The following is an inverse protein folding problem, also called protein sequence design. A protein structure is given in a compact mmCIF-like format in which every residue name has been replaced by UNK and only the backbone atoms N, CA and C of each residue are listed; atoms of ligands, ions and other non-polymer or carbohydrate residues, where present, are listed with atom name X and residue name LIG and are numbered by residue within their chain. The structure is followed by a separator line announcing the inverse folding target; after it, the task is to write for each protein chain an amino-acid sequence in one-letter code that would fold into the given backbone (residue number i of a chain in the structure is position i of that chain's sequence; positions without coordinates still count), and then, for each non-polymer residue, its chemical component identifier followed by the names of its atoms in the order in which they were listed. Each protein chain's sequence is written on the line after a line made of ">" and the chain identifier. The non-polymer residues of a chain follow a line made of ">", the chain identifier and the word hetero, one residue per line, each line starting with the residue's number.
data_IF_605955299640
#
_entry.id   IF_605955299640
#
_cell.length_a   1.000
_cell.length_b   1.000
_cell.length_c   1.000
_cell.angle_alpha   90.00
_cell.angle_beta   90.00
_cell.angle_gamma   90.00
#
_symmetry.space_group_name_H-M   'P 1'
#
loop_
_entity.id
_entity.type
_entity.pdbx_description
1 polymer ?
#
# COMPACT_ATOMS: atom_id res chain seq x y z
N UNK A 1 18.54 7.34 1.20
CA UNK A 1 17.12 6.38 1.42
C UNK A 1 17.53 5.04 1.66
N UNK A 2 17.54 4.12 2.84
CA UNK A 2 17.43 2.43 2.49
C UNK A 2 16.68 2.14 2.26
N UNK A 3 16.87 0.46 1.61
CA UNK A 3 15.71 0.03 0.62
C UNK A 3 14.33 -0.78 1.43
N UNK A 4 15.01 -0.85 3.31
CA UNK A 4 14.20 -1.08 4.34
C UNK A 4 13.26 0.03 3.98
N UNK A 5 13.99 1.41 4.90
CA UNK A 5 12.56 2.46 4.87
C UNK A 5 12.25 2.63 3.89
N UNK A 6 12.22 2.86 2.41
CA UNK A 6 11.28 2.89 1.23
C UNK A 6 10.17 1.78 1.19
N UNK A 7 10.96 1.01 1.40
CA UNK A 7 9.67 -0.38 1.72
C UNK A 7 8.69 -0.33 2.82
N UNK A 8 9.20 0.42 3.48
CA UNK A 8 8.42 0.41 4.56
C UNK A 8 7.64 1.68 4.92
N UNK A 9 7.85 2.96 3.77
CA UNK A 9 6.93 4.10 3.88
C UNK A 9 5.84 3.41 2.53
N UNK A 10 6.81 2.80 1.48
CA UNK A 10 5.26 2.26 0.62
C UNK A 10 4.55 1.47 1.49
N UNK A 11 4.50 0.50 2.21
CA UNK A 11 3.87 0.01 2.72
C UNK A 11 2.79 0.29 3.53
N UNK A 12 2.81 1.32 4.30
CA UNK A 12 2.40 2.07 5.35
C UNK A 12 1.72 3.55 4.43
N UNK A 13 2.48 4.06 3.27
CA UNK A 13 0.71 4.85 2.85
C UNK A 13 0.00 4.14 2.20
N UNK A 14 0.08 2.70 1.60
CA UNK A 14 -0.73 1.87 1.01
C UNK A 14 -1.59 1.82 2.46
N UNK A 15 -1.18 1.11 3.38
CA UNK A 15 -2.02 0.44 4.55
C UNK A 15 -2.91 1.79 5.10
N UNK A 16 -2.33 3.44 5.23
CA UNK A 16 -3.34 4.53 5.31
C UNK A 16 -4.43 4.81 4.07
N UNK A 17 -4.10 4.32 2.92
CA UNK A 17 -4.86 4.46 1.86
C UNK A 17 -5.71 3.56 1.51
N UNK A 18 -6.03 2.62 2.37
CA UNK A 18 -6.73 1.52 2.57
C UNK A 18 -7.68 1.81 3.90
N UNK A 19 -7.43 2.11 4.46
CA UNK A 19 -8.15 2.65 5.83
C UNK A 19 -9.90 3.39 5.14
N UNK A 20 -11.15 3.00 6.01
CA UNK A 20 -12.18 3.09 6.01
C UNK A 20 -12.85 4.32 6.36
N UNK A 21 -11.54 4.79 7.57
CA UNK A 21 -11.98 5.61 8.68
C UNK A 21 -10.74 6.14 9.17
N UNK A 22 -10.69 7.58 9.89
CA UNK A 22 -9.27 8.79 9.77
C UNK A 22 -8.40 7.81 11.41
N UNK A 23 -7.47 7.68 11.44
CA UNK A 23 -6.62 7.00 12.19
C UNK A 23 -6.35 7.79 13.57
N UNK A 24 -6.79 7.16 15.06
CA UNK A 24 -6.59 8.05 16.14
C UNK A 24 -5.79 9.02 16.63
N UNK A 25 -6.13 10.82 16.64
CA UNK A 25 -5.52 11.24 17.21
C UNK A 25 -3.72 11.48 17.95
N UNK A 26 -3.82 10.31 18.74
CA UNK A 26 -2.78 9.99 19.07
C UNK A 26 -1.57 9.16 18.16
N UNK A 27 -2.39 8.73 17.51
CA UNK A 27 -1.36 8.05 16.09
C UNK A 27 -1.07 8.91 14.94
N UNK A 28 -1.73 9.61 14.37
CA UNK A 28 -1.50 10.70 13.95
C UNK A 28 -0.64 11.92 14.37
N UNK A 29 -0.22 11.98 15.66
CA UNK A 29 0.71 12.65 16.34
C UNK A 29 2.01 12.02 15.81
N UNK A 30 2.00 10.78 16.30
CA UNK A 30 3.35 10.09 16.07
C UNK A 30 3.97 10.10 14.55
N UNK A 31 3.33 9.89 13.74
CA UNK A 31 2.99 9.94 12.48
C UNK A 31 3.50 11.04 12.26
N UNK A 32 3.31 11.88 12.23
CA UNK A 32 4.02 14.07 12.30
C UNK A 32 5.29 13.62 12.87
N UNK A 33 5.59 13.44 14.02
CA UNK A 33 6.57 13.27 14.86
C UNK A 33 7.76 12.86 13.91
N UNK A 34 7.05 11.28 13.44
CA UNK A 34 8.14 10.78 12.84
C UNK A 34 8.70 11.39 10.89
N UNK A 35 7.69 12.12 10.51
CA UNK A 35 7.83 13.21 8.90
C UNK A 35 8.66 14.18 9.51
N UNK A 36 8.59 14.79 10.76
CA UNK A 36 9.15 15.98 11.54
C UNK A 36 10.95 15.55 11.51
N UNK A 37 11.05 14.25 12.16
CA UNK A 37 12.35 13.79 12.38
C UNK A 37 12.96 12.76 11.44
N UNK A 38 12.36 12.78 10.52
CA UNK A 38 12.73 11.71 8.82
C UNK A 38 12.64 10.11 9.98
N UNK A 39 12.72 10.08 10.75
CA UNK A 39 12.33 8.57 11.25
C UNK A 39 11.94 7.85 10.62
N UNK A 40 11.47 7.61 9.46
CA UNK A 40 10.60 6.76 8.81
C UNK A 40 10.49 5.54 9.23
N UNK A 41 11.95 4.62 9.83
CA UNK A 41 12.24 3.16 10.33
C UNK A 41 10.97 2.94 11.29
N UNK A 42 10.54 3.99 12.36
CA UNK A 42 10.06 3.82 13.15
C UNK A 42 7.92 3.60 12.50
N UNK A 43 7.68 4.03 11.37
CA UNK A 43 6.73 3.49 10.88
C UNK A 43 6.15 2.41 11.05
N UNK A 44 7.61 1.33 10.99
CA UNK A 44 7.17 -0.04 11.28
C UNK A 44 6.08 -0.68 12.20
N UNK A 45 6.57 0.11 13.46
CA UNK A 45 6.25 0.04 15.07
C UNK A 45 4.94 0.21 14.98
N UNK A 46 4.46 1.83 14.47
CA UNK A 46 3.41 2.24 14.73
C UNK A 46 2.27 1.55 13.87
N UNK A 47 2.51 0.92 12.51
CA UNK A 47 2.16 0.04 11.66
C UNK A 47 1.35 -1.17 12.61
N UNK A 48 2.62 -2.04 12.86
CA UNK A 48 2.01 -3.10 13.59
C UNK A 48 1.38 -3.23 14.84
N UNK A 49 1.80 -1.76 15.45
CA UNK A 49 1.13 -1.35 17.00
C UNK A 49 -0.56 -1.05 16.41
N UNK A 50 -0.75 -0.42 15.73
CA UNK A 50 -1.94 0.38 15.63
C UNK A 50 -2.94 -0.73 15.00
N UNK A 51 -3.68 -1.07 15.35
CA UNK A 51 -4.58 -2.81 15.18
C UNK A 51 -5.62 -2.13 13.59
N UNK A 52 -5.91 -0.87 13.36
CA UNK A 52 -6.34 -0.51 12.28
C UNK A 52 -5.37 -0.83 10.70
N UNK A 53 -4.03 -0.10 11.07
CA UNK A 53 -3.41 -0.09 10.28
C UNK A 53 -2.58 -1.84 9.58
N UNK A 54 -2.76 -2.70 10.92
CA UNK A 54 -1.81 -3.72 10.93
C UNK A 54 -2.28 -4.67 9.55
N UNK A 55 -3.52 -5.06 9.83
CA UNK A 55 -3.75 -6.18 8.61
C UNK A 55 -3.66 -5.10 7.24
N UNK A 56 -3.95 -3.81 6.56
CA UNK A 56 -3.62 -3.41 5.53
C UNK A 56 -1.95 -3.47 5.38
N UNK A 57 -1.45 -3.17 6.67
CA UNK A 57 -0.31 -3.05 6.26
C UNK A 57 0.96 -4.58 5.78
N UNK A 58 0.43 -5.22 6.62
CA UNK A 58 0.80 -6.52 6.54
C UNK A 58 0.23 -6.98 5.52
N UNK A 59 -0.55 -6.75 4.53
CA UNK A 59 -1.26 -7.17 3.37
C UNK A 59 -0.55 -5.94 2.26
N UNK A 60 0.05 -5.29 2.06
CA UNK A 60 0.18 -4.22 1.32
C UNK A 60 2.45 -4.33 1.46
N UNK A 61 2.78 -5.15 3.04
CA UNK A 61 4.05 -5.68 2.98
C UNK A 61 4.35 -6.72 2.65
N UNK A 62 3.35 -7.76 2.07
CA UNK A 62 3.46 -9.22 1.54
C UNK A 62 3.05 -9.14 0.11
N UNK A 63 2.41 -8.14 -0.40
CA UNK A 63 2.26 -7.79 -1.54
C UNK A 63 3.74 -7.11 -2.13
N UNK A 64 4.59 -6.09 -1.55
CA UNK A 64 5.99 -5.48 -1.78
C UNK A 64 6.77 -6.63 -1.75
N UNK A 65 6.85 -7.59 -0.55
CA UNK A 65 7.38 -8.50 -0.55
C UNK A 65 7.11 -10.00 -1.73
N UNK A 66 6.12 -9.49 -2.53
CA UNK A 66 5.94 -10.67 -3.49
C UNK A 66 7.16 -10.64 -4.72
N UNK A 67 8.27 -10.33 -5.19
CA UNK A 67 8.79 -10.73 -6.04
C UNK A 67 8.68 -12.01 -6.57
N UNK A 68 7.86 -12.25 -7.79
CA UNK A 68 8.03 -12.76 -8.97
C UNK A 68 7.50 -14.22 -8.89
N UNK A 69 6.16 -14.18 -8.38
CA UNK A 69 5.27 -15.37 -8.47
C UNK A 69 4.20 -15.36 -9.86
N UNK A 70 3.80 -14.15 -10.34
CA UNK A 70 3.11 -14.05 -11.33
C UNK A 70 4.22 -13.87 -12.84
N UNK A 71 5.23 -12.56 -12.62
CA UNK A 71 6.06 -12.84 -13.87
C UNK A 71 6.83 -14.30 -14.55
N UNK A 72 6.21 -15.22 -14.22
CA UNK A 72 6.43 -16.18 -14.38
C UNK A 72 5.31 -17.32 -14.50
N UNK A 73 4.08 -16.74 -14.81
CA UNK A 73 3.36 -17.72 -15.81
C UNK A 73 3.59 -17.55 -17.22
N UNK A 74 4.51 -17.95 -17.99
CA UNK A 74 4.26 -17.91 -19.11
C UNK A 74 3.14 -18.29 -20.24
N UNK A 75 3.12 -17.53 -21.34
CA UNK A 75 1.29 -17.70 -21.62
C UNK A 75 1.75 -19.17 -22.16
N UNK A 76 0.91 -20.15 -22.36
CA UNK A 76 0.45 -21.28 -22.67
C UNK A 76 -1.11 -21.78 -22.14
N UNK A 77 -2.21 -21.30 -21.99
CA UNK A 77 -3.77 -21.87 -22.37
C UNK A 77 -4.33 -21.61 -23.55
N UNK A 78 -4.39 -22.32 -24.19
CA UNK A 78 -5.81 -22.67 -25.01
C UNK A 78 -6.59 -22.59 -24.36
N UNK A 79 -7.45 -22.36 -25.09
CA UNK A 79 -9.08 -22.08 -24.47
C UNK A 79 -9.50 -23.13 -24.72
N UNK A 80 -10.00 -24.40 -23.59
CA UNK A 80 -10.69 -25.27 -24.08
C UNK A 80 -12.32 -24.70 -23.69
N UNK A 81 -12.90 -24.81 -24.64
CA UNK A 81 -14.28 -24.70 -24.32
C UNK A 81 -15.33 -25.99 -23.54
N UNK A 82 -15.52 -25.75 -22.42
CA UNK A 82 -16.53 -26.56 -21.56
C UNK A 82 -16.96 -25.51 -20.61
N UNK A 83 -17.97 -25.12 -20.73
CA UNK A 83 -18.67 -24.73 -19.66
C UNK A 83 -19.63 -25.77 -18.68
N UNK A 84 -19.21 -26.54 -17.54
CA UNK A 84 -19.69 -27.18 -16.62
C UNK A 84 -19.88 -25.72 -15.41
N UNK A 85 -21.75 -26.09 -14.86
CA UNK A 85 -22.19 -25.49 -14.18
C UNK A 85 -21.70 -25.97 -12.63
N UNK A 86 -21.97 -25.12 -11.94
CA UNK A 86 -22.04 -25.10 -10.18
C UNK A 86 -20.39 -25.32 -9.76
N UNK A 87 -19.88 -24.37 -9.49
CA UNK A 87 -19.32 -24.48 -8.08
C UNK A 87 -19.24 -22.64 -7.87
N UNK A 88 -20.18 -22.80 -6.30
CA UNK A 88 -20.39 -21.37 -5.80
C UNK A 88 -18.92 -21.30 -4.52
N UNK A 89 -18.16 -21.86 -5.35
CA UNK A 89 -16.63 -21.41 -4.55
C UNK A 89 -15.57 -20.16 -5.62
N UNK A 90 -15.91 -19.77 -6.47
CA UNK A 90 -15.08 -19.22 -7.62
C UNK A 90 -15.67 -17.89 -7.41
N UNK A 91 -16.56 -16.76 -6.71
CA UNK A 91 -16.63 -16.14 -6.81
C UNK A 91 -15.62 -15.11 -5.31
N UNK A 92 -15.17 -16.29 -4.58
CA UNK A 92 -14.83 -15.44 -3.21
C UNK A 92 -13.14 -15.04 -4.03
N UNK A 93 -12.82 -16.43 -4.62
CA UNK A 93 -11.10 -15.70 -5.33
C UNK A 93 -11.43 -14.86 -6.17
N UNK A 94 -12.58 -14.56 -6.71
CA UNK A 94 -12.35 -13.50 -7.93
C UNK A 94 -12.54 -12.16 -6.87
N UNK A 95 -12.85 -11.99 -5.97
CA UNK A 95 -13.23 -10.66 -5.02
C UNK A 95 -11.48 -10.68 -4.79
N UNK A 96 -10.88 -11.90 -4.45
CA UNK A 96 -9.60 -11.58 -3.28
C UNK A 96 -8.67 -10.93 -5.01
N UNK A 97 -8.68 -11.73 -6.16
CA UNK A 97 -8.06 -11.03 -7.41
C UNK A 97 -8.20 -9.60 -7.62
N UNK A 98 -9.18 -9.27 -7.53
CA UNK A 98 -9.50 -7.61 -7.49
C UNK A 98 -8.90 -7.19 -7.10
N UNK A 99 -9.19 -7.11 -5.51
CA UNK A 99 -8.99 -6.33 -4.20
C UNK A 99 -7.38 -6.37 -4.37
N UNK A 100 -6.37 -7.34 -4.55
CA UNK A 100 -5.14 -7.34 -4.81
C UNK A 100 -4.42 -6.01 -6.38
N UNK A 101 -5.00 -6.28 -7.13
CA UNK A 101 -5.02 -5.32 -8.28
C UNK A 101 -5.10 -4.25 -7.79
N UNK A 102 -5.90 -3.57 -7.50
CA UNK A 102 -6.03 -2.52 -6.83
C UNK A 102 -5.42 -2.51 -6.14
N UNK A 103 -4.94 -2.53 -5.03
CA UNK A 103 -3.29 -2.62 -4.13
C UNK A 103 -2.23 -2.60 -4.63
N UNK A 104 -1.96 -3.67 -5.71
CA UNK A 104 -0.90 -3.38 -6.58
C UNK A 104 -0.64 -2.25 -6.99
N UNK A 105 -1.52 -1.74 -7.69
CA UNK A 105 -1.28 -0.49 -8.62
C UNK A 105 -1.49 0.89 -7.96
N UNK A 106 -2.03 0.62 -6.24
CA UNK A 106 -1.41 1.84 -5.29
C UNK A 106 -0.12 1.95 -5.21
N UNK A 107 0.09 0.77 -5.21
CA UNK A 107 1.62 0.14 -4.88
C UNK A 107 2.56 0.74 -5.76
N UNK A 108 2.27 0.41 -7.01
CA UNK A 108 2.94 1.18 -7.72
C UNK A 108 3.14 2.30 -8.31
N UNK A 109 1.96 3.30 -7.84
CA UNK A 109 1.76 4.44 -7.66
C UNK A 109 2.80 5.46 -6.94
N UNK A 110 2.54 4.59 -5.29
CA UNK A 110 3.63 5.41 -4.53
C UNK A 110 4.75 4.78 -4.55
N UNK A 111 5.35 3.96 -5.88
CA UNK A 111 6.79 3.64 -5.57
C UNK A 111 6.76 4.79 -6.94
N UNK A 112 6.23 4.33 -8.19
CA UNK A 112 6.45 5.83 -9.44
C UNK A 112 6.76 7.27 -8.39
N UNK A 113 6.00 7.26 -7.43
CA UNK A 113 6.17 8.95 -6.89
C UNK A 113 7.80 8.63 -5.95
N UNK A 114 7.97 7.63 -5.34
CA UNK A 114 9.28 7.66 -4.67
C UNK A 114 10.30 7.76 -5.64
N UNK A 115 10.09 6.90 -6.76
CA UNK A 115 11.06 7.19 -7.76
C UNK A 115 11.48 8.46 -8.76
N UNK A 116 10.47 9.01 -8.64
CA UNK A 116 10.06 10.37 -9.82
C UNK A 116 9.99 11.70 -9.40
N UNK A 117 10.88 12.49 -8.99
CA UNK A 117 11.26 13.80 -9.23
C UNK A 117 12.58 14.41 -9.44
N UNK A 118 13.24 14.16 -10.60
CA UNK A 118 14.85 14.92 -10.58
C UNK A 118 15.91 14.25 -9.56
N UNK A 119 16.92 13.12 -10.07
CA UNK A 119 17.91 12.90 -9.50
C UNK A 119 18.26 12.37 -8.53
N UNK A 120 18.00 12.35 -6.83
CA UNK A 120 18.17 12.49 -5.71
C UNK A 120 17.59 11.34 -4.94
N UNK A 121 17.36 9.80 -5.31
CA UNK A 121 17.10 8.28 -4.48
C UNK A 121 16.90 8.75 -3.27
N UNK A 122 18.00 9.73 -2.58
CA UNK A 122 17.78 9.71 -1.31
C UNK A 122 16.89 10.49 -0.33
N UNK A 123 16.11 11.37 -0.95
CA UNK A 123 14.78 11.81 -0.01
C UNK A 123 13.63 11.39 -0.62
N UNK A 124 12.73 11.76 0.46
CA UNK A 124 11.35 11.14 0.16
C UNK A 124 10.75 12.72 -0.69
N UNK A 125 10.28 12.44 -1.33
CA UNK A 125 9.39 13.72 -2.18
C UNK A 125 8.63 14.46 -0.90
N UNK A 126 8.08 15.42 -1.52
CA UNK A 126 7.43 16.36 -0.82
C UNK A 126 5.92 15.86 -0.88
N UNK A 127 5.26 15.26 -1.24
CA UNK A 127 4.17 14.42 -1.90
C UNK A 127 3.75 13.79 -0.21
N UNK A 128 5.26 12.72 -0.35
CA UNK A 128 4.74 11.95 1.05
C UNK A 128 5.15 12.92 2.62
N UNK A 129 6.25 13.81 2.41
CA UNK A 129 6.25 14.63 3.71
C UNK A 129 5.35 15.24 3.88
N UNK A 130 4.07 15.76 2.86
CA UNK A 130 2.96 16.22 3.19
C UNK A 130 2.27 15.43 3.68
N UNK A 131 1.97 13.91 3.09
CA UNK A 131 1.22 12.83 3.64
C UNK A 131 1.75 13.43 5.46
N UNK A 132 2.85 12.55 5.58
CA UNK A 132 3.21 12.29 7.19
C UNK A 132 3.09 13.39 8.00
N UNK A 133 3.03 14.79 7.71
CA UNK A 133 3.11 15.95 8.06
C UNK A 133 1.48 16.86 8.70
N UNK A 134 0.53 16.17 7.94
CA UNK A 134 -0.79 16.30 7.88
C UNK A 134 -1.17 16.21 9.47
N UNK A 135 -2.48 17.35 9.46
CA UNK A 135 -3.43 16.78 11.13
C UNK A 135 -3.96 15.96 10.27
N UNK A 136 -4.82 15.92 9.23
CA UNK A 136 -5.20 14.28 9.06
C UNK A 136 -4.67 13.51 7.84
N UNK A 137 -4.06 12.44 8.22
CA UNK A 137 -2.82 11.52 7.19
C UNK A 137 -3.81 10.76 5.80
N UNK A 138 -4.82 10.57 7.01
CA UNK A 138 -5.87 9.70 5.92
C UNK A 138 -6.42 10.26 4.84
N UNK A 139 -6.75 12.04 4.99
CA UNK A 139 -7.71 12.63 4.42
C UNK A 139 -6.71 12.91 3.23
N UNK A 140 -5.46 13.43 3.34
CA UNK A 140 -4.38 13.82 2.30
C UNK A 140 -4.08 12.80 1.66
N UNK A 141 -3.56 11.12 2.17
CA UNK A 141 -3.32 10.66 1.59
C UNK A 141 -4.47 9.92 0.44
N UNK A 142 -5.63 9.62 1.07
CA UNK A 142 -6.39 9.66 -0.16
C UNK A 142 -6.46 10.59 -0.80
N UNK A 143 -6.40 12.18 -0.70
CA UNK A 143 -6.71 13.08 -1.71
C UNK A 143 -5.33 12.92 -3.03
N UNK A 144 -4.05 12.62 -2.55
CA UNK A 144 -3.04 12.28 -3.30
C UNK A 144 -2.80 10.79 -4.07
N UNK A 145 -3.52 9.97 -3.88
CA UNK A 145 -3.56 8.42 -3.44
C UNK A 145 -4.88 7.80 -3.66
N UNK A 146 -5.39 8.31 -4.76
CA UNK A 146 -7.02 7.97 -4.63
C UNK A 146 -7.25 6.30 -4.62
N UNK A 147 -7.25 5.66 -3.17
CA UNK A 147 -7.96 4.19 -3.19
C UNK A 147 -9.68 3.98 -3.68
N UNK A 148 -9.72 2.92 -4.18
CA UNK A 148 -11.08 2.97 -3.73
C UNK A 148 -11.50 1.47 -3.42
N UNK A 149 -11.93 1.11 -1.91
CA UNK A 149 -11.73 -0.22 -2.07
C UNK A 149 -12.89 -0.41 -2.34
N UNK A 150 -12.91 -1.86 -2.96
CA UNK A 150 -14.78 -2.16 -3.53
C UNK A 150 -15.42 -2.40 -2.09
N UNK A 151 -16.67 -2.12 -2.26
CA UNK A 151 -17.81 -2.44 -1.14
C UNK A 151 -17.97 -3.48 -0.84
#
# INVERSE_FOLDING_TARGET
>A
MEPFTRLTLKAFLAAVCSLKESLPESVQEKIRTVGETEEYDRLDAIARNCPQLKPSYVEARQALNRPSQERNKGGDFLPDETPDPFNTETDNLARDIEELKDMQELLDRIEAELRGRDGDESEVPETIKRVLGAEDCFAIARQLFPYRPLA
#
